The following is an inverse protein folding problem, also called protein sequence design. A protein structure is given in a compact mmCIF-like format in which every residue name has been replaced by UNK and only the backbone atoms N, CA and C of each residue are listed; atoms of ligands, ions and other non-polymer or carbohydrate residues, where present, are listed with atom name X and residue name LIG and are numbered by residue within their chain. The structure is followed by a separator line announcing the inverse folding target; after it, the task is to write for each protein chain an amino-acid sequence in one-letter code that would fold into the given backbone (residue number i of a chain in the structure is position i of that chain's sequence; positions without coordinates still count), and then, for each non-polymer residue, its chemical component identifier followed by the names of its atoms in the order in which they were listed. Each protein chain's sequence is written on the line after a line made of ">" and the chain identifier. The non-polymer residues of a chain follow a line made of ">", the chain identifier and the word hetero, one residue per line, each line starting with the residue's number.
data_IF_099263667893
#
_entry.id   IF_099263667893
#
_cell.length_a   1.000
_cell.length_b   1.000
_cell.length_c   1.000
_cell.angle_alpha   90.00
_cell.angle_beta   90.00
_cell.angle_gamma   90.00
#
_symmetry.space_group_name_H-M   'P 1'
#
loop_
_entity.id
_entity.type
_entity.pdbx_description
1 polymer ?
#
# COMPACT_ATOMS: atom_id res chain seq x y z
N UNK A 1 -15.25 11.96 4.46
CA UNK A 1 -14.87 9.94 4.42
C UNK A 1 -14.08 9.95 5.32
N UNK A 2 -14.16 8.92 6.13
CA UNK A 2 -13.02 8.20 7.08
C UNK A 2 -12.39 7.18 6.24
N UNK A 3 -11.02 6.90 6.74
CA UNK A 3 -10.00 5.58 5.64
C UNK A 3 -9.22 5.24 6.71
N UNK A 4 -8.80 3.90 6.93
CA UNK A 4 -8.36 3.09 7.47
C UNK A 4 -6.68 3.22 7.52
N UNK A 5 -5.98 3.73 8.12
CA UNK A 5 -4.47 4.39 8.53
C UNK A 5 -3.74 2.73 8.20
N UNK A 6 -3.48 2.93 6.98
CA UNK A 6 -2.14 1.50 6.46
C UNK A 6 -0.93 1.82 6.82
N UNK A 7 -0.28 3.26 7.35
CA UNK A 7 1.01 3.66 7.40
C UNK A 7 1.11 4.75 8.53
N UNK A 8 1.74 4.85 9.55
CA UNK A 8 2.05 5.67 10.32
C UNK A 8 2.29 7.19 9.45
N UNK A 9 1.78 8.14 9.75
CA UNK A 9 1.98 9.49 9.09
C UNK A 9 1.29 10.89 9.56
N UNK A 10 2.26 11.75 9.77
CA UNK A 10 1.97 13.13 9.94
C UNK A 10 1.30 14.03 9.50
N UNK A 11 0.03 14.17 9.11
CA UNK A 11 -0.53 15.25 8.53
C UNK A 11 -0.12 16.69 8.82
N UNK A 12 -0.05 17.08 7.10
CA UNK A 12 0.25 18.37 7.42
C UNK A 12 -0.29 19.83 7.34
N UNK A 13 -1.84 19.42 7.50
CA UNK A 13 -2.78 20.18 7.52
C UNK A 13 -3.14 20.68 9.13
N UNK A 14 -3.22 19.52 9.66
CA UNK A 14 -3.69 19.52 11.37
C UNK A 14 -2.38 18.97 12.32
N UNK A 15 -1.54 18.92 11.34
CA UNK A 15 -0.36 18.86 12.51
C UNK A 15 -0.30 17.39 13.20
N UNK A 16 -1.37 16.50 13.34
CA UNK A 16 -1.61 15.56 13.90
C UNK A 16 -0.95 13.99 13.32
N UNK A 17 -0.59 12.90 14.48
CA UNK A 17 -0.18 12.08 13.97
C UNK A 17 -1.19 10.62 13.95
N UNK A 18 -1.36 10.18 12.70
CA UNK A 18 -1.92 9.03 12.84
C UNK A 18 -1.53 7.47 12.71
N UNK A 19 -1.61 6.71 13.57
CA UNK A 19 -1.05 5.67 13.48
C UNK A 19 -2.06 5.07 12.49
N UNK A 20 -1.17 3.19 12.60
CA UNK A 20 -1.38 2.52 11.86
C UNK A 20 -2.80 1.67 12.43
N UNK A 21 -3.77 1.53 11.63
CA UNK A 21 -5.18 0.78 12.04
C UNK A 21 -6.31 2.18 12.50
N UNK A 22 -5.68 3.60 12.72
CA UNK A 22 -6.71 4.58 13.42
C UNK A 22 -7.49 5.26 12.09
N UNK A 23 -8.43 5.70 12.38
CA UNK A 23 -8.96 6.31 10.96
C UNK A 23 -8.72 7.52 11.13
N UNK A 24 -8.44 8.12 9.94
CA UNK A 24 -7.90 9.34 9.23
C UNK A 24 -9.39 10.34 7.96
N UNK A 25 -9.79 11.02 8.92
CA UNK A 25 -11.12 11.87 8.46
C UNK A 25 -10.28 12.78 7.04
N UNK A 26 -10.55 12.69 5.38
CA UNK A 26 -10.28 12.99 4.60
C UNK A 26 -11.33 12.98 3.19
N UNK A 27 -10.71 14.36 2.41
CA UNK A 27 -11.93 14.19 1.72
C UNK A 27 -11.56 13.57 0.48
N UNK A 28 -12.22 12.79 -0.91
CA UNK A 28 -12.17 12.47 -1.98
C UNK A 28 -10.62 12.34 -2.63
N UNK A 29 -10.28 14.10 -3.04
CA UNK A 29 -9.04 13.83 -4.03
C UNK A 29 -7.58 13.92 -2.40
N UNK A 30 -8.10 13.96 -1.57
CA UNK A 30 -7.00 14.00 -0.34
C UNK A 30 -6.39 12.41 0.11
N UNK A 31 -7.53 12.04 0.23
CA UNK A 31 -7.42 10.27 0.51
C UNK A 31 -6.74 9.46 -0.74
N UNK A 32 -7.34 9.97 -2.54
CA UNK A 32 -6.74 9.23 -3.33
C UNK A 32 -5.31 9.68 -3.27
N UNK A 33 -4.60 10.90 -2.78
CA UNK A 33 -3.07 10.81 -3.25
C UNK A 33 -2.65 10.30 -2.36
N UNK A 34 -2.89 10.22 -0.70
CA UNK A 34 -2.32 9.03 0.45
C UNK A 34 -2.50 7.62 0.03
N UNK A 35 -3.46 7.15 -0.91
CA UNK A 35 -4.08 5.84 -1.35
C UNK A 35 -3.09 5.20 -2.52
N UNK A 36 -2.99 6.24 -3.14
CA UNK A 36 -1.82 6.18 -4.40
C UNK A 36 -0.33 5.89 -3.86
N UNK A 37 -0.20 6.84 -2.48
CA UNK A 37 1.05 6.53 -1.77
C UNK A 37 1.17 5.34 -0.87
N UNK A 38 0.02 4.69 -0.48
CA UNK A 38 -0.37 4.00 0.65
C UNK A 38 -0.50 3.53 2.16
N UNK A 39 -0.89 5.39 1.97
CA UNK A 39 -0.99 5.61 3.76
C UNK A 39 -2.26 5.29 4.29
N UNK A 40 -3.37 5.16 3.22
CA UNK A 40 -3.97 5.31 3.45
C UNK A 40 -5.33 3.71 2.61
N UNK A 41 -6.16 2.69 3.25
CA UNK A 41 -7.02 1.98 2.91
C UNK A 41 -7.92 2.34 1.97
N UNK A 42 -8.88 1.43 1.20
CA UNK A 42 -10.03 1.48 0.84
C UNK A 42 -11.29 1.81 1.85
N UNK A 43 -12.26 2.69 1.69
CA UNK A 43 -13.55 2.43 2.54
C UNK A 43 -13.95 1.30 3.09
N UNK A 44 -14.31 0.30 1.99
CA UNK A 44 -14.16 -1.10 2.00
C UNK A 44 -13.93 -2.15 2.54
N UNK A 45 -12.52 -1.78 2.17
CA UNK A 45 -11.00 -2.62 2.56
C UNK A 45 -10.86 -2.56 4.52
N UNK A 46 -12.00 -2.48 5.02
CA UNK A 46 -12.27 -3.32 6.33
C UNK A 46 -11.50 -5.02 6.88
N UNK A 47 -10.62 -4.99 5.82
CA UNK A 47 -10.31 -6.45 6.22
C UNK A 47 -9.05 -6.84 5.12
N UNK A 48 -8.31 -6.22 4.85
CA UNK A 48 -6.76 -6.98 4.62
C UNK A 48 -5.42 -6.71 4.95
N UNK A 49 -5.26 -6.58 6.29
CA UNK A 49 -4.32 -6.69 6.55
C UNK A 49 -3.44 -7.75 6.04
N UNK A 50 -3.05 -8.14 5.00
CA UNK A 50 -2.36 -9.09 4.66
C UNK A 50 -1.53 -8.37 3.23
N UNK A 51 -0.23 -8.03 4.04
CA UNK A 51 1.03 -7.53 3.71
C UNK A 51 1.20 -8.77 2.38
N UNK A 52 0.99 -7.97 1.40
CA UNK A 52 1.76 -8.80 0.33
C UNK A 52 3.05 -8.85 -0.08
N UNK A 53 3.86 -9.75 0.60
CA UNK A 53 5.35 -9.69 0.47
C UNK A 53 5.58 -9.37 -1.09
N UNK A 54 6.29 -8.34 -0.93
CA UNK A 54 6.76 -7.92 -2.45
C UNK A 54 7.78 -8.98 -2.61
N UNK A 55 7.27 -10.19 -3.59
CA UNK A 55 7.80 -11.50 -3.74
C UNK A 55 8.44 -10.86 -4.93
N UNK A 56 9.99 -11.51 -4.30
CA UNK A 56 11.35 -11.23 -5.11
C UNK A 56 11.32 -11.91 -6.45
N UNK A 57 11.27 -11.16 -7.21
CA UNK A 57 10.94 -11.97 -8.74
C UNK A 57 12.36 -12.69 -8.75
N UNK A 58 11.96 -14.04 -8.49
CA UNK A 58 13.40 -15.41 -8.64
C UNK A 58 13.56 -14.81 -10.30
N UNK A 59 14.89 -14.60 -10.63
CA UNK A 59 15.53 -14.59 -11.60
C UNK A 59 15.07 -15.84 -12.81
N UNK A 60 14.70 -15.50 -13.04
CA UNK A 60 14.57 -17.01 -14.51
C UNK A 60 15.84 -17.86 -14.87
N UNK A 61 15.30 -19.24 -14.86
CA UNK A 61 16.71 -20.21 -15.04
C UNK A 61 15.96 -20.52 -16.60
N UNK A 62 17.17 -19.82 -17.49
CA UNK A 62 17.31 -19.95 -18.48
C UNK A 62 17.98 -21.18 -19.04
N UNK A 63 17.68 -22.18 -19.22
CA UNK A 63 18.30 -23.75 -19.67
C UNK A 63 18.54 -23.28 -21.06
N UNK A 64 19.68 -23.22 -21.14
CA UNK A 64 20.52 -23.59 -22.94
C UNK A 64 20.55 -24.43 -22.84
N UNK A 65 19.87 -25.41 -23.72
CA UNK A 65 20.17 -26.55 -24.68
C UNK A 65 20.17 -25.96 -26.14
N UNK A 66 21.33 -26.39 -26.22
CA UNK A 66 22.35 -26.66 -27.53
C UNK A 66 22.44 -27.31 -28.06
N UNK A 67 21.35 -28.92 -28.46
CA UNK A 67 21.86 -30.02 -29.29
C UNK A 67 21.86 -29.82 -31.31
N UNK A 68 22.49 -30.71 -31.91
CA UNK A 68 22.83 -30.09 -32.89
C UNK A 68 24.08 -29.18 -33.67
N UNK A 69 24.98 -29.84 -33.83
CA UNK A 69 25.04 -30.45 -35.09
C UNK A 69 26.28 -31.61 -35.12
#
# INVERSE_FOLDING_TARGET
>A
MKYPVLKKFRDRGSGEIYEIGSEYPADTERAAGLQALGFLGQIDDKQTTKRTPRGNTSKTVISKAEDES
#
